data_IF_568319641070
#
_entry.id   IF_568319641070
#
_cell.length_a   1.000
_cell.length_b   1.000
_cell.length_c   1.000
_cell.angle_alpha   90.00
_cell.angle_beta   90.00
_cell.angle_gamma   90.00
#
_symmetry.space_group_name_H-M   'P 1'
#
loop_
_entity.id
_entity.type
_entity.pdbx_description
1 polymer ?
#
# COMPACT_ATOMS: atom_id res chain seq x y z
N UNK A 1 9.61 4.74 -0.75
CA UNK A 1 8.18 5.65 -0.07
C UNK A 1 7.42 5.90 -1.20
N UNK A 2 6.86 5.09 -2.01
CA UNK A 2 5.72 5.29 -3.23
C UNK A 2 4.25 4.96 -2.75
N UNK A 3 4.00 4.75 -1.21
CA UNK A 3 2.72 4.11 -1.47
C UNK A 3 2.06 4.26 0.56
N UNK A 4 0.94 4.66 -0.21
CA UNK A 4 0.42 5.35 1.50
C UNK A 4 -0.85 4.60 1.51
N UNK A 5 -0.41 4.56 2.91
CA UNK A 5 -1.31 3.81 4.05
C UNK A 5 -2.39 3.65 5.00
N UNK A 6 -3.96 3.90 4.82
CA UNK A 6 -4.63 4.92 5.76
C UNK A 6 -6.01 3.87 6.01
N UNK A 7 -6.12 3.87 7.12
CA UNK A 7 -7.30 2.81 7.82
C UNK A 7 -8.44 3.43 8.30
N UNK A 8 -9.73 3.47 7.61
CA UNK A 8 -10.53 4.22 8.34
C UNK A 8 -11.79 2.74 8.38
N UNK A 9 -11.97 2.78 9.28
CA UNK A 9 -12.94 2.18 10.13
C UNK A 9 -11.86 0.21 9.30
N UNK A 10 -13.24 -0.32 8.82
CA UNK A 10 -12.91 -1.58 8.50
C UNK A 10 -12.24 -2.13 7.35
N UNK A 11 -12.16 -0.74 7.05
CA UNK A 11 -11.94 -0.53 5.06
C UNK A 11 -10.05 0.01 4.96
N UNK A 12 -9.77 -1.00 4.71
CA UNK A 12 -7.87 -0.04 4.73
C UNK A 12 -7.67 0.29 2.71
N UNK A 13 -6.99 1.26 2.94
CA UNK A 13 -6.84 2.39 1.29
C UNK A 13 -5.42 2.03 0.84
N UNK A 14 -5.52 1.58 0.37
CA UNK A 14 -3.95 1.26 -0.13
C UNK A 14 -3.85 2.06 -1.19
N UNK A 15 -2.70 3.45 -1.36
CA UNK A 15 -2.51 3.77 -2.59
C UNK A 15 -1.50 4.17 -3.34
N UNK A 16 -0.87 3.75 -4.20
CA UNK A 16 0.33 4.19 -5.01
C UNK A 16 0.41 5.40 -5.65
N UNK A 17 1.14 5.98 -4.80
CA UNK A 17 1.38 7.08 -5.08
C UNK A 17 2.77 7.74 -5.44
N UNK A 18 2.71 7.22 -6.84
CA UNK A 18 4.04 7.64 -8.17
C UNK A 18 3.10 8.36 -9.65
N UNK A 19 2.46 9.31 -9.24
CA UNK A 19 1.98 9.50 -10.61
C UNK A 19 3.02 9.88 -11.71
N UNK A 20 3.87 10.50 -11.09
CA UNK A 20 5.09 10.74 -12.59
C UNK A 20 5.52 9.93 -13.64
N UNK A 21 5.30 8.28 -12.77
CA UNK A 21 5.54 6.78 -14.06
C UNK A 21 4.20 6.00 -13.64
N UNK A 22 3.22 6.48 -13.98
CA UNK A 22 1.92 5.95 -13.91
C UNK A 22 1.51 4.96 -13.07
N UNK A 23 2.04 5.23 -11.84
CA UNK A 23 2.23 4.28 -10.80
C UNK A 23 2.67 3.13 -10.98
N UNK A 24 3.56 2.83 -11.97
CA UNK A 24 4.67 1.54 -11.81
C UNK A 24 4.90 1.47 -10.37
N UNK A 25 5.00 -0.23 -10.07
CA UNK A 25 5.37 -0.86 -9.42
C UNK A 25 6.77 -1.42 -9.89
N UNK A 26 7.86 -0.94 -8.62
CA UNK A 26 8.95 -1.31 -8.46
C UNK A 26 8.93 -2.50 -7.41
N UNK A 27 10.32 -3.14 -7.12
CA UNK A 27 10.80 -4.08 -6.03
C UNK A 27 10.25 -3.39 -4.45
N UNK A 28 10.85 -2.42 -4.64
CA UNK A 28 10.63 -1.46 -2.93
C UNK A 28 8.81 -1.04 -2.86
N UNK A 29 8.23 -1.27 -3.49
CA UNK A 29 6.93 -1.06 -3.65
C UNK A 29 5.75 -2.11 -3.50
N UNK A 30 6.55 -3.24 -4.10
CA UNK A 30 6.10 -4.66 -4.22
C UNK A 30 6.20 -4.79 -2.63
N UNK A 31 7.58 -4.58 -1.80
CA UNK A 31 7.36 -5.23 -0.38
C UNK A 31 6.74 -4.47 0.31
N UNK A 32 6.76 -2.72 0.45
CA UNK A 32 5.60 -2.25 0.86
C UNK A 32 4.01 -2.90 0.97
N UNK A 33 3.81 -3.00 -0.40
CA UNK A 33 2.56 -3.60 -0.36
C UNK A 33 2.83 -4.89 0.12
N UNK A 34 3.24 -5.84 0.41
CA UNK A 34 3.28 -6.93 0.87
C UNK A 34 2.95 -7.32 2.42
N UNK A 35 3.81 -5.86 2.86
CA UNK A 35 3.43 -5.44 4.06
C UNK A 35 2.78 -4.47 4.66
N UNK A 36 1.47 -4.20 4.02
CA UNK A 36 0.45 -3.28 3.96
C UNK A 36 -0.67 -4.27 4.23
N UNK A 37 -0.28 -5.79 3.23
CA UNK A 37 -1.29 -6.67 2.74
C UNK A 37 -1.21 -7.48 3.65
N UNK A 38 0.01 -7.88 4.90
CA UNK A 38 -0.18 -8.82 5.89
C UNK A 38 -0.82 -7.81 7.11
N UNK A 39 -1.07 -6.31 7.33
CA UNK A 39 -1.35 -5.59 8.12
C UNK A 39 -2.82 -5.69 7.99
N UNK A 40 -3.50 -5.72 6.83
CA UNK A 40 -4.95 -5.80 7.09
C UNK A 40 -5.51 -7.01 7.00
N UNK A 41 -4.59 -8.15 7.37
CA UNK A 41 -4.60 -9.58 7.41
C UNK A 41 -4.81 -9.94 8.53
N UNK A 42 -4.05 -9.21 9.42
CA UNK A 42 -4.07 -9.42 10.89
C UNK A 42 -4.84 -8.56 11.88
N UNK A 43 -5.14 -7.40 11.01
CA UNK A 43 -6.08 -6.84 11.77
C UNK A 43 -8.04 -7.15 11.69
N UNK A 44 -7.90 -7.34 13.27
CA UNK A 44 -9.22 -8.13 13.66
C UNK A 44 -10.21 -7.68 13.62
#
# INVERSE_FOLDING_TARGET
MALIYEKKGNTAYITINRPEVMNAMDPETYSELSQAWIDVRDDP
#
